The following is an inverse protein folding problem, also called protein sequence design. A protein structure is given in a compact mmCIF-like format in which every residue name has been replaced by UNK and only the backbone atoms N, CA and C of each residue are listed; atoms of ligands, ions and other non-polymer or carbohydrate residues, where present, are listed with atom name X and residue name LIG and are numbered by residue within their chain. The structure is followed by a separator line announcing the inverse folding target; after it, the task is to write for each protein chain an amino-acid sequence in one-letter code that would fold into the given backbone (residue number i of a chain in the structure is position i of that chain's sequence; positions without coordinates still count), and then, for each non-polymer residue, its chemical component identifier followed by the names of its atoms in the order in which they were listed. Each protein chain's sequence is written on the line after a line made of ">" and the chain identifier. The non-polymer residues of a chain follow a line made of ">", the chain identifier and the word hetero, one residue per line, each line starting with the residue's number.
data_IF_610284490347
#
_entry.id   IF_610284490347
#
_cell.length_a   1.000
_cell.length_b   1.000
_cell.length_c   1.000
_cell.angle_alpha   90.00
_cell.angle_beta   90.00
_cell.angle_gamma   90.00
#
_symmetry.space_group_name_H-M   'P 1'
#
loop_
_entity.id
_entity.type
_entity.pdbx_description
1 polymer ?
#
# COMPACT_ATOMS: atom_id res chain seq x y z
N UNK A 1 34.00 -45.83 17.25
CA UNK A 1 32.64 -46.53 16.63
C UNK A 1 31.69 -45.33 16.18
N UNK A 2 32.24 -44.49 15.16
CA UNK A 2 31.67 -43.19 15.21
C UNK A 2 29.91 -43.83 14.17
N UNK A 3 29.22 -43.56 14.87
CA UNK A 3 27.69 -43.62 13.61
C UNK A 3 27.77 -42.68 13.21
N UNK A 4 27.87 -42.54 11.93
CA UNK A 4 27.30 -41.74 11.07
C UNK A 4 25.95 -41.63 10.85
N UNK A 5 25.14 -40.28 11.18
CA UNK A 5 24.21 -40.50 11.10
C UNK A 5 23.62 -39.79 9.58
N UNK A 6 23.34 -40.70 9.00
CA UNK A 6 22.78 -40.92 7.61
C UNK A 6 21.54 -39.93 7.54
N UNK A 7 22.08 -38.87 7.26
CA UNK A 7 20.55 -37.48 7.18
C UNK A 7 19.57 -38.58 6.15
N UNK A 8 18.44 -39.19 6.76
CA UNK A 8 17.50 -38.95 5.84
C UNK A 8 16.68 -38.57 4.57
N UNK A 9 17.34 -38.84 3.48
CA UNK A 9 17.47 -38.10 2.29
C UNK A 9 15.60 -37.39 1.90
N UNK A 10 15.46 -36.45 2.20
CA UNK A 10 14.47 -35.87 2.11
C UNK A 10 13.89 -36.01 0.86
N UNK A 11 14.59 -36.85 -0.26
CA UNK A 11 14.23 -37.06 -2.05
C UNK A 11 12.69 -37.45 -1.53
N UNK A 12 11.81 -37.39 -0.78
CA UNK A 12 10.35 -37.85 -1.13
C UNK A 12 9.63 -36.69 -1.85
N UNK A 13 10.05 -37.82 -3.17
CA UNK A 13 9.25 -37.95 -4.34
C UNK A 13 8.67 -36.11 -4.79
N UNK A 14 9.42 -35.68 -5.82
CA UNK A 14 9.11 -34.53 -6.70
C UNK A 14 7.78 -35.20 -7.23
N UNK A 15 6.69 -34.41 -6.82
CA UNK A 15 5.26 -34.10 -7.96
C UNK A 15 6.20 -33.90 -9.13
N UNK A 16 6.55 -34.07 -10.47
CA UNK A 16 7.39 -33.10 -11.69
C UNK A 16 6.05 -32.96 -11.99
N UNK A 17 4.93 -32.35 -11.96
CA UNK A 17 4.13 -31.48 -12.68
C UNK A 17 4.75 -29.73 -13.21
N UNK A 18 4.39 -29.57 -14.25
CA UNK A 18 4.65 -28.32 -14.53
C UNK A 18 4.71 -27.23 -13.54
N UNK A 19 5.39 -26.24 -13.21
CA UNK A 19 5.02 -25.29 -12.02
C UNK A 19 3.97 -24.54 -12.82
N UNK A 20 3.15 -24.15 -11.34
CA UNK A 20 1.46 -23.06 -11.88
C UNK A 20 2.09 -22.31 -12.69
N UNK A 21 1.36 -21.74 -13.83
CA UNK A 21 1.75 -20.76 -14.40
C UNK A 21 1.28 -19.47 -14.03
N UNK A 22 0.01 -19.29 -12.82
CA UNK A 22 -0.30 -18.54 -12.20
C UNK A 22 0.36 -18.48 -10.63
N UNK A 23 0.17 -17.00 -10.35
CA UNK A 23 0.31 -16.87 -9.02
C UNK A 23 1.82 -16.11 -8.68
N UNK A 24 2.39 -16.47 -7.51
CA UNK A 24 3.76 -15.13 -7.24
C UNK A 24 4.31 -15.73 -7.00
N UNK A 25 5.75 -15.98 -6.95
CA UNK A 25 6.91 -15.86 -6.55
C UNK A 25 7.22 -15.55 -4.71
N UNK A 26 7.76 -16.30 -3.88
CA UNK A 26 8.19 -15.68 -2.81
C UNK A 26 8.61 -14.45 -2.61
N UNK A 27 9.40 -14.01 -3.33
CA UNK A 27 9.70 -12.52 -3.31
C UNK A 27 8.42 -11.77 -3.50
N UNK A 28 7.33 -11.84 -4.35
CA UNK A 28 6.68 -10.63 -5.32
C UNK A 28 5.53 -11.12 -3.95
N UNK A 29 5.58 -12.53 -3.66
CA UNK A 29 4.39 -12.73 -2.51
C UNK A 29 5.07 -11.25 -1.14
N UNK A 30 6.04 -11.86 -0.72
CA UNK A 30 7.08 -10.93 0.11
C UNK A 30 6.98 -9.02 -0.14
N UNK A 31 6.76 -8.80 -0.62
CA UNK A 31 6.73 -7.55 -1.42
C UNK A 31 5.24 -6.97 -1.17
N UNK A 32 4.30 -8.09 -1.45
CA UNK A 32 2.69 -7.67 -1.69
C UNK A 32 2.15 -7.58 0.14
N UNK A 33 2.64 -8.73 0.65
CA UNK A 33 2.58 -8.42 1.95
C UNK A 33 3.68 -7.54 2.70
N UNK A 34 4.19 -6.58 2.29
CA UNK A 34 4.90 -5.49 3.05
C UNK A 34 6.02 -6.56 4.00
N UNK A 35 6.46 -7.99 4.24
CA UNK A 35 7.41 -8.54 4.85
C UNK A 35 8.52 -8.85 3.77
N UNK A 36 9.42 -8.88 4.46
CA UNK A 36 10.81 -10.03 4.03
C UNK A 36 10.21 -11.66 3.45
N UNK A 37 11.45 -11.78 2.16
CA UNK A 37 11.19 -13.15 1.96
C UNK A 37 11.40 -14.63 3.05
N UNK A 38 12.56 -13.94 4.03
CA UNK A 38 12.48 -15.00 5.32
C UNK A 38 11.27 -15.00 6.17
N UNK A 39 10.47 -13.90 6.44
CA UNK A 39 9.38 -13.88 6.98
C UNK A 39 8.36 -15.06 6.45
N UNK A 40 8.47 -14.83 5.17
CA UNK A 40 7.70 -15.96 4.60
C UNK A 40 7.67 -17.27 4.66
N UNK A 41 9.35 -17.48 4.35
CA UNK A 41 9.74 -18.89 4.90
C UNK A 41 9.50 -19.44 6.10
N UNK A 42 9.20 -18.12 7.33
CA UNK A 42 9.45 -18.16 8.52
C UNK A 42 7.95 -19.39 8.68
N UNK A 43 7.26 -18.35 8.11
CA UNK A 43 5.22 -18.94 8.02
C UNK A 43 5.29 -20.21 7.86
N UNK A 44 5.84 -20.49 6.48
CA UNK A 44 5.69 -21.59 6.01
C UNK A 44 6.19 -22.51 6.89
N UNK A 45 7.98 -22.49 7.37
CA UNK A 45 8.26 -23.25 8.94
C UNK A 45 7.23 -23.34 9.24
N UNK A 46 6.75 -22.91 10.06
CA UNK A 46 5.79 -22.56 11.12
C UNK A 46 4.08 -23.28 10.69
N UNK A 47 4.33 -23.80 9.62
CA UNK A 47 2.71 -24.34 9.40
C UNK A 47 2.20 -23.52 9.11
N UNK A 48 1.90 -21.93 9.03
CA UNK A 48 0.90 -20.56 9.09
C UNK A 48 0.63 -20.49 7.50
N UNK A 49 1.67 -21.24 6.58
CA UNK A 49 0.91 -20.71 5.23
C UNK A 49 0.56 -22.11 4.78
N UNK A 50 -0.03 -22.51 3.87
CA UNK A 50 -0.53 -23.48 3.19
C UNK A 50 0.98 -24.76 2.36
N UNK A 51 1.05 -25.62 2.36
CA UNK A 51 2.52 -26.20 1.24
C UNK A 51 2.14 -25.68 -0.02
N UNK A 52 3.11 -25.34 -0.57
CA UNK A 52 3.42 -25.17 -2.14
C UNK A 52 2.51 -26.36 -2.76
N UNK A 53 1.87 -26.50 -4.34
CA UNK A 53 1.82 -27.45 -4.74
C UNK A 53 3.24 -28.07 -5.71
N UNK A 54 4.15 -27.15 -5.69
CA UNK A 54 5.54 -27.54 -6.52
C UNK A 54 6.89 -27.15 -5.52
N UNK A 55 7.59 -27.42 -5.20
CA UNK A 55 8.81 -27.31 -4.96
C UNK A 55 10.07 -27.01 -5.62
N UNK A 56 10.27 -25.45 -5.76
CA UNK A 56 11.61 -25.46 -6.68
C UNK A 56 12.13 -23.81 -6.66
N UNK A 57 12.67 -23.22 -7.82
CA UNK A 57 12.83 -21.92 -7.71
C UNK A 57 11.98 -20.85 -8.04
N UNK A 58 11.14 -21.78 -9.25
CA UNK A 58 10.15 -21.06 -9.50
C UNK A 58 8.39 -21.65 -8.85
N UNK A 59 8.77 -22.13 -7.76
CA UNK A 59 7.58 -22.07 -6.68
C UNK A 59 6.48 -20.92 -6.87
N UNK A 60 5.91 -21.25 -7.34
CA UNK A 60 4.79 -20.23 -7.24
C UNK A 60 3.58 -20.51 -6.33
N UNK A 61 2.93 -18.94 -5.47
CA UNK A 61 1.93 -19.25 -4.70
C UNK A 61 0.78 -18.40 -4.99
N UNK A 62 -0.57 -19.26 -4.76
CA UNK A 62 -1.58 -18.69 -5.35
C UNK A 62 -2.47 -17.75 -4.36
N UNK A 63 -3.50 -17.55 -5.13
CA UNK A 63 -4.28 -16.00 -4.03
C UNK A 63 -4.94 -16.74 -2.86
N UNK A 64 -4.77 -17.92 -2.31
CA UNK A 64 -5.33 -18.05 -0.93
C UNK A 64 -4.21 -18.11 0.28
N UNK A 65 -2.62 -18.42 -0.25
CA UNK A 65 -1.51 -17.97 0.36
C UNK A 65 -1.30 -16.25 0.54
N UNK A 66 -1.89 -15.76 -0.15
CA UNK A 66 -1.81 -14.13 -0.14
C UNK A 66 -2.36 -13.56 1.01
N UNK A 67 -3.59 -14.12 0.51
CA UNK A 67 -4.75 -13.92 1.47
C UNK A 67 -4.43 -14.05 2.71
N UNK A 68 -4.13 -15.37 3.30
CA UNK A 68 -3.68 -15.75 4.61
C UNK A 68 -2.29 -14.57 4.52
N UNK A 69 -1.45 -14.78 3.90
CA UNK A 69 -0.20 -14.31 4.87
C UNK A 69 -0.79 -12.53 5.24
N UNK A 70 -1.19 -11.66 3.88
CA UNK A 70 -1.88 -10.74 4.81
C UNK A 70 -2.91 -10.75 6.08
N UNK A 71 -4.05 -11.67 6.36
CA UNK A 71 -4.57 -11.76 7.57
C UNK A 71 -3.54 -12.25 9.02
N UNK A 72 -2.51 -13.15 8.47
CA UNK A 72 -1.30 -12.93 9.66
C UNK A 72 -0.72 -11.73 9.76
N UNK A 73 -0.25 -10.69 8.99
CA UNK A 73 0.51 -9.60 9.06
C UNK A 73 -0.46 -8.78 9.31
N UNK A 74 -2.33 -8.45 9.40
CA UNK A 74 -3.33 -7.44 10.09
C UNK A 74 -3.12 -8.04 11.64
N UNK A 75 -3.39 -9.30 11.54
CA UNK A 75 -3.20 -9.66 13.06
C UNK A 75 -2.15 -9.74 14.10
N UNK A 76 -0.71 -9.85 13.60
CA UNK A 76 0.37 -8.93 14.16
C UNK A 76 0.39 -7.03 14.89
N UNK A 77 -0.12 -6.50 13.47
CA UNK A 77 0.25 -5.39 13.64
C UNK A 77 -1.29 -4.73 14.21
N UNK A 78 -2.16 -5.40 14.04
CA UNK A 78 -3.60 -4.89 14.75
C UNK A 78 -4.14 -4.86 16.00
N UNK A 79 -3.62 -6.65 16.34
CA UNK A 79 -3.84 -7.48 17.81
C UNK A 79 -2.99 -7.75 18.34
N UNK A 80 -1.28 -7.26 18.20
CA UNK A 80 -0.31 -7.80 18.65
C UNK A 80 -0.22 -9.43 18.80
N UNK A 81 -1.17 -10.11 18.06
CA UNK A 81 -0.91 -11.75 18.30
C UNK A 81 0.48 -12.12 18.00
N UNK A 82 0.92 -13.21 18.95
CA UNK A 82 1.63 -14.09 19.07
C UNK A 82 1.57 -15.29 17.35
N UNK A 83 2.62 -15.66 16.85
CA UNK A 83 2.32 -16.70 15.56
C UNK A 83 1.53 -17.92 15.94
N UNK A 84 1.83 -18.53 17.15
CA UNK A 84 1.23 -19.12 17.52
C UNK A 84 -0.49 -18.96 18.15
N UNK A 85 -0.98 -18.30 18.60
CA UNK A 85 -2.31 -17.66 18.87
C UNK A 85 -2.79 -17.53 17.42
N UNK A 86 -2.14 -16.60 16.10
CA UNK A 86 -2.57 -16.58 14.95
C UNK A 86 -2.70 -18.40 14.42
N UNK A 87 -1.98 -19.05 14.37
CA UNK A 87 -2.28 -20.36 13.99
C UNK A 87 -3.06 -21.23 14.11
N UNK A 88 -3.69 -21.11 15.07
CA UNK A 88 -4.60 -21.61 16.11
C UNK A 88 -5.61 -21.17 15.65
N UNK A 89 -5.77 -19.46 15.36
CA UNK A 89 -6.96 -18.53 15.43
C UNK A 89 -7.35 -19.37 13.56
N UNK A 90 -6.74 -19.07 12.43
CA UNK A 90 -6.62 -19.73 11.18
C UNK A 90 -6.46 -20.91 10.92
N UNK A 91 -6.83 -22.12 11.83
CA UNK A 91 -7.03 -23.41 11.91
C UNK A 91 -8.87 -23.57 12.22
N UNK A 92 -8.94 -22.62 13.09
CA UNK A 92 -10.80 -22.63 13.28
C UNK A 92 -11.43 -21.65 12.11
N UNK A 93 -10.86 -21.00 11.12
CA UNK A 93 -11.59 -19.86 10.55
C UNK A 93 -11.55 -20.79 9.04
N UNK A 94 -12.65 -20.41 8.22
CA UNK A 94 -12.85 -21.30 6.54
C UNK A 94 -12.39 -20.44 5.96
N UNK A 95 -11.84 -21.07 4.90
CA UNK A 95 -11.44 -19.99 3.74
C UNK A 95 -11.97 -18.74 3.36
N UNK A 96 -13.24 -18.80 3.26
CA UNK A 96 -14.03 -17.25 2.80
C UNK A 96 -14.03 -16.11 4.32
N UNK A 97 -13.82 -16.69 5.46
CA UNK A 97 -13.51 -15.74 6.59
C UNK A 97 -12.37 -15.63 6.28
N UNK A 98 -11.07 -16.11 6.35
CA UNK A 98 -10.05 -15.52 6.12
C UNK A 98 -9.63 -14.91 4.96
N UNK A 99 -10.42 -15.13 3.89
CA UNK A 99 -10.64 -14.12 2.42
C UNK A 99 -11.14 -12.54 3.22
N UNK A 100 -12.53 -12.42 3.43
CA UNK A 100 -13.22 -11.75 3.89
C UNK A 100 -12.45 -10.98 5.27
N UNK A 101 -11.27 -11.73 6.02
CA UNK A 101 -10.56 -10.77 7.22
C UNK A 101 -9.85 -9.91 6.38
N UNK A 102 -8.92 -10.71 5.35
CA UNK A 102 -7.66 -10.01 4.97
C UNK A 102 -8.84 -8.61 3.94
N UNK A 103 -9.46 -8.68 3.26
CA UNK A 103 -9.74 -8.19 2.26
C UNK A 103 -10.73 -6.58 2.94
N UNK A 104 -11.07 -6.63 3.79
CA UNK A 104 -11.72 -5.72 5.24
C UNK A 104 -10.66 -4.74 5.29
N UNK A 105 -10.00 -5.61 5.89
CA UNK A 105 -8.13 -4.17 6.06
C UNK A 105 -7.20 -4.04 5.24
N UNK A 106 -7.61 -4.35 3.77
CA UNK A 106 -7.17 -3.88 2.79
C UNK A 106 -7.67 -2.40 1.79
N UNK A 107 -7.12 -1.33 2.04
CA UNK A 107 -7.86 0.13 1.30
C UNK A 107 -7.25 0.13 0.68
N UNK A 108 -5.76 0.11 0.47
CA UNK A 108 -5.34 0.44 -1.23
C UNK A 108 -3.75 -0.21 -0.75
N UNK A 109 -3.45 -0.17 -2.27
CA UNK A 109 -1.42 -1.02 -2.55
C UNK A 109 -1.85 -2.20 -3.57
N UNK A 110 -0.27 -2.11 -3.64
CA UNK A 110 -0.14 -2.91 -4.45
C UNK A 110 -0.87 -4.25 -4.23
N UNK A 111 -0.36 -5.00 -2.97
CA UNK A 111 -1.88 -6.25 -2.69
C UNK A 111 -2.97 -5.98 -2.82
N UNK A 112 -3.85 -4.70 -3.09
CA UNK A 112 -5.12 -4.50 -3.49
C UNK A 112 -5.47 -5.02 -5.44
N UNK A 113 -4.45 -3.79 -5.96
CA UNK A 113 -4.08 -4.45 -7.31
C UNK A 113 -4.23 -5.93 -7.42
N UNK A 114 -2.96 -6.33 -7.29
CA UNK A 114 -2.62 -7.74 -7.22
C UNK A 114 -3.92 -8.85 -6.91
N UNK A 115 -4.68 -8.47 -6.21
CA UNK A 115 -5.63 -9.53 -5.44
C UNK A 115 -7.22 -8.86 -6.80
N UNK A 116 -7.00 -7.69 -7.45
CA UNK A 116 -8.58 -7.12 -8.34
C UNK A 116 -9.14 -6.88 -7.52
N UNK A 117 -9.05 -6.45 -6.22
CA UNK A 117 -9.45 -5.41 -4.83
C UNK A 117 -9.72 -3.82 -5.25
N UNK A 118 -9.67 -3.51 -6.26
CA UNK A 118 -9.76 -2.44 -6.51
C UNK A 118 -11.25 -1.83 -5.81
N UNK A 119 -11.44 -1.46 -4.75
CA UNK A 119 -12.72 -0.52 -4.38
C UNK A 119 -12.37 -0.13 -4.77
N UNK A 120 -13.98 0.91 -5.82
CA UNK A 120 -13.71 1.99 -6.50
C UNK A 120 -13.57 2.95 -5.34
N UNK A 121 -12.59 3.81 -5.88
CA UNK A 121 -12.26 5.10 -4.99
C UNK A 121 -13.47 5.74 -5.35
N UNK A 122 -14.42 5.84 -4.72
CA UNK A 122 -15.70 7.29 -5.25
C UNK A 122 -15.04 8.39 -5.59
N UNK A 123 -14.71 8.41 -6.51
CA UNK A 123 -13.79 10.24 -7.13
C UNK A 123 -12.01 9.83 -6.89
N UNK A 124 -11.36 8.92 -6.99
CA UNK A 124 -10.25 9.82 -8.12
C UNK A 124 -9.92 8.82 -9.23
N UNK A 125 -10.20 9.93 -10.42
CA UNK A 125 -9.62 9.77 -11.71
C UNK A 125 -8.54 9.43 -11.80
N UNK A 126 -8.27 8.03 -12.18
CA UNK A 126 -6.97 7.59 -12.31
C UNK A 126 -6.66 7.99 -13.97
N UNK A 127 -5.44 8.83 -14.06
CA UNK A 127 -5.42 9.01 -15.22
C UNK A 127 -4.96 7.83 -15.71
N UNK A 128 -5.90 7.44 -16.88
CA UNK A 128 -5.06 6.29 -17.51
C UNK A 128 -3.87 6.70 -18.47
N UNK A 129 -2.74 6.07 -18.38
CA UNK A 129 -1.52 6.01 -18.83
C UNK A 129 -2.01 4.93 -20.34
N UNK A 130 -2.59 5.87 -21.03
CA UNK A 130 -2.81 5.84 -22.91
C UNK A 130 -1.32 5.80 -22.97
N UNK A 131 -0.13 5.18 -23.32
CA UNK A 131 0.65 5.49 -24.63
C UNK A 131 0.96 6.65 -25.36
N UNK A 132 1.35 7.79 -25.39
CA UNK A 132 1.94 9.04 -26.12
C UNK A 132 1.10 9.14 -26.57
N UNK A 133 0.95 10.50 -27.55
CA UNK A 133 1.65 10.97 -28.65
C UNK A 133 2.44 12.63 -28.02
N UNK A 134 3.63 12.85 -27.86
CA UNK A 134 4.35 14.00 -27.63
C UNK A 134 3.46 15.02 -27.94
N UNK A 135 2.87 15.67 -26.68
CA UNK A 135 2.86 17.15 -26.81
C UNK A 135 1.69 17.53 -24.93
N UNK A 136 2.42 17.71 -24.08
CA UNK A 136 1.58 18.13 -22.95
C UNK A 136 0.49 19.30 -23.36
N UNK A 137 -0.66 18.92 -23.21
CA UNK A 137 -1.94 19.66 -23.16
C UNK A 137 -0.89 20.93 -22.11
N UNK A 138 -1.14 21.94 -22.90
CA UNK A 138 -0.68 23.16 -22.16
C UNK A 138 -1.66 23.85 -21.10
N UNK A 139 -1.56 23.42 -19.94
CA UNK A 139 -2.52 23.87 -19.17
C UNK A 139 -2.21 25.21 -18.54
N UNK A 140 -2.36 26.13 -18.61
CA UNK A 140 -2.02 27.68 -18.39
C UNK A 140 -1.99 27.79 -16.51
N UNK A 141 -0.90 27.64 -16.39
CA UNK A 141 -0.29 27.32 -14.81
C UNK A 141 -0.76 28.73 -14.24
N UNK A 142 -1.67 29.33 -13.46
CA UNK A 142 -1.69 30.60 -13.14
C UNK A 142 -1.27 30.39 -11.80
N UNK A 143 0.01 31.72 -12.05
CA UNK A 143 0.53 31.64 -10.28
C UNK A 143 -0.51 32.88 -9.37
N UNK A 144 -0.58 31.80 -8.09
CA UNK A 144 -1.42 32.74 -7.02
C UNK A 144 0.01 33.24 -5.71
N UNK A 145 -0.26 34.53 -5.58
CA UNK A 145 0.75 35.13 -4.40
C UNK A 145 -1.00 34.71 -3.18
N UNK A 146 0.21 34.72 -1.98
CA UNK A 146 -0.97 34.51 -0.71
C UNK A 146 0.07 35.73 0.02
N UNK A 147 -0.85 36.54 0.32
CA UNK A 147 -0.53 37.80 1.39
C UNK A 147 -1.90 37.52 2.74
N UNK A 148 -0.63 37.06 3.40
CA UNK A 148 -1.82 37.17 4.58
C UNK A 148 -1.65 38.34 5.78
N UNK A 149 -3.08 38.37 5.91
CA UNK A 149 -3.73 39.74 6.22
C UNK A 149 -3.72 40.25 7.73
N UNK A 150 -4.38 38.94 8.31
CA UNK A 150 -3.96 38.47 9.39
C UNK A 150 -3.77 37.32 9.82
N UNK A 151 -3.82 36.98 11.65
CA UNK A 151 -3.62 35.58 12.17
C UNK A 151 -5.37 34.76 11.98
N UNK A 152 -5.26 34.02 10.71
CA UNK A 152 -6.34 33.29 9.93
C UNK A 152 -6.91 34.51 8.86
N UNK A 153 -6.55 35.53 9.05
CA UNK A 153 -7.26 35.88 7.65
C UNK A 153 -6.33 35.95 5.95
N UNK A 154 -6.27 35.17 5.38
CA UNK A 154 -5.49 35.64 4.01
C UNK A 154 -6.06 35.94 2.70
N UNK A 155 -5.26 36.51 1.56
CA UNK A 155 -6.19 37.20 0.23
C UNK A 155 -5.29 36.58 -0.57
N UNK A 156 -5.95 35.83 -1.81
CA UNK A 156 -5.26 35.22 -2.95
C UNK A 156 -5.07 36.48 -4.02
N UNK A 157 -4.43 36.42 -4.53
CA UNK A 157 -3.59 37.60 -5.42
C UNK A 157 -3.00 36.95 -6.72
N UNK A 158 -3.35 36.70 -8.25
CA UNK A 158 -3.31 36.04 -9.28
C UNK A 158 -1.97 36.82 -9.48
N UNK A 159 -0.61 35.87 -9.47
CA UNK A 159 0.85 36.43 -9.96
C UNK A 159 1.02 37.40 -11.18
N UNK A 160 -0.15 36.72 -12.08
CA UNK A 160 -0.13 37.30 -13.58
C UNK A 160 -1.26 38.66 -13.91
N UNK A 161 -1.87 38.97 -12.32
CA UNK A 161 -2.76 39.99 -12.17
C UNK A 161 -2.41 41.77 -12.87
N UNK A 162 -3.26 42.24 -12.94
CA UNK A 162 -2.70 43.31 -13.73
C UNK A 162 -2.38 44.73 -12.91
N UNK A 163 -1.72 45.40 -12.48
CA UNK A 163 -0.87 46.54 -11.78
C UNK A 163 -2.36 47.39 -10.97
N UNK A 164 -3.33 47.16 -11.30
CA UNK A 164 -4.77 47.53 -10.75
C UNK A 164 -4.93 46.78 -10.02
N UNK A 165 -4.91 45.10 -9.87
CA UNK A 165 -5.29 44.31 -9.15
C UNK A 165 -4.04 44.57 -7.90
N UNK A 166 -2.51 44.35 -7.89
CA UNK A 166 -2.15 44.31 -7.12
C UNK A 166 -2.05 46.10 -6.24
N UNK A 167 -2.27 46.57 -6.81
CA UNK A 167 -2.64 48.34 -6.36
C UNK A 167 -3.52 48.29 -5.11
N UNK A 168 -5.10 47.42 -5.57
CA UNK A 168 -5.92 47.27 -4.48
C UNK A 168 -5.67 45.85 -3.60
N UNK A 169 -5.07 45.80 -3.98
CA UNK A 169 -4.54 44.32 -2.93
C UNK A 169 -3.01 44.96 -2.23
N UNK A 170 -2.45 45.85 -2.41
CA UNK A 170 -1.68 46.30 -1.47
C UNK A 170 -2.82 47.67 -0.48
N UNK A 171 -3.94 48.22 -1.05
CA UNK A 171 -4.58 48.91 -0.27
C UNK A 171 -5.50 48.30 0.98
N UNK A 172 -6.08 46.94 0.24
CA UNK A 172 -6.35 45.99 1.26
C UNK A 172 -5.55 45.66 2.62
N UNK A 173 -4.35 44.96 2.12
CA UNK A 173 -2.87 45.25 2.94
C UNK A 173 -3.08 46.00 3.84
N UNK A 174 -2.84 47.51 3.55
CA UNK A 174 -2.75 48.50 4.19
C UNK A 174 -3.68 48.55 4.93
N UNK A 175 -5.21 48.93 4.79
CA UNK A 175 -6.24 48.97 5.67
C UNK A 175 -6.60 48.01 6.67
N UNK A 176 -6.04 46.84 6.48
CA UNK A 176 -6.07 45.45 7.43
C UNK A 176 -5.01 45.81 8.54
N UNK A 177 -3.98 45.78 8.00
CA UNK A 177 -2.87 45.96 9.11
C UNK A 177 -2.68 47.72 9.44
N UNK A 178 -2.88 48.49 9.14
CA UNK A 178 -3.46 49.43 9.90
C UNK A 178 -4.46 49.41 10.39
N UNK A 179 -5.73 49.41 10.62
CA UNK A 179 -6.65 49.13 11.47
C UNK A 179 -6.24 47.76 12.76
N UNK A 180 -5.10 47.10 12.37
CA UNK A 180 -4.28 46.67 13.63
C UNK A 180 -3.89 46.98 14.64
N UNK A 181 -3.30 48.18 14.12
CA UNK A 181 -2.57 49.01 15.21
C UNK A 181 -3.31 49.71 16.51
N UNK A 182 -2.86 49.57 17.33
CA UNK A 182 -3.37 49.71 18.46
C UNK A 182 -2.78 50.97 18.54
N UNK A 183 -4.04 52.27 19.12
CA UNK A 183 -3.56 53.59 19.70
C UNK A 183 -2.76 53.69 20.96
N UNK A 184 -1.31 53.96 20.57
CA UNK A 184 -0.41 54.20 21.71
C UNK A 184 -0.98 54.95 22.56
N UNK A 185 -1.42 54.94 23.75
CA UNK A 185 -1.93 55.62 24.47
C UNK A 185 -0.65 55.38 26.18
#
# INVERSE_FOLDING_TARGET
>A
MVRRYRRPDFRRRRRRGPPPQEGWLISELATLVGVTPRTIRYYLQKGLLPSPTFYGTATRYQRPALLRALSIRHMQRDEHLSLDAIKTRLAHMAAEEIESYALAKLTSGPAATALGVERPAMARTVATTFAEPETPPSYASVKWDVVQLLPGLSLLVKSDGSPLVKKLAQQIYDHCVGAAQPART
#
